data_IF_698726914270
#
_entry.id   IF_698726914270
#
_cell.length_a   1.000
_cell.length_b   1.000
_cell.length_c   1.000
_cell.angle_alpha   90.00
_cell.angle_beta   90.00
_cell.angle_gamma   90.00
#
_symmetry.space_group_name_H-M   'P 1'
#
loop_
_entity.id
_entity.type
_entity.pdbx_description
1 polymer ?
#
# COMPACT_ATOMS: atom_id res chain seq x y z
N UNK A 1 6.69 30.04 -17.78
CA UNK A 1 5.04 30.55 -17.51
C UNK A 1 4.13 29.59 -17.83
N UNK A 2 3.90 29.14 -16.41
CA UNK A 2 2.72 28.20 -16.86
C UNK A 2 1.56 28.85 -15.96
N UNK A 3 0.47 29.52 -16.05
CA UNK A 3 -0.48 29.76 -15.62
C UNK A 3 -1.43 28.90 -14.84
N UNK A 4 -1.13 28.20 -13.58
CA UNK A 4 -1.97 27.16 -13.13
C UNK A 4 -3.26 27.50 -13.59
N UNK A 5 -3.95 26.57 -14.02
CA UNK A 5 -5.53 26.43 -14.07
C UNK A 5 -6.10 26.53 -12.61
N UNK A 6 -6.68 27.53 -11.89
CA UNK A 6 -6.85 28.07 -10.84
C UNK A 6 -8.69 26.92 -11.20
N UNK A 7 -8.56 25.75 -11.35
CA UNK A 7 -9.58 24.65 -11.68
C UNK A 7 -10.33 24.56 -10.36
N UNK A 8 -11.77 24.18 -10.60
CA UNK A 8 -12.38 23.96 -9.35
C UNK A 8 -12.42 22.44 -9.08
N UNK A 9 -12.30 22.17 -7.60
CA UNK A 9 -12.03 20.36 -7.38
C UNK A 9 -12.78 20.06 -8.39
N UNK A 10 -12.80 18.76 -9.11
CA UNK A 10 -13.71 18.21 -10.21
C UNK A 10 -13.89 17.33 -8.66
N UNK A 11 -15.32 16.86 -8.45
CA UNK A 11 -15.74 15.73 -7.83
C UNK A 11 -16.35 14.78 -8.86
N UNK A 12 -15.74 13.50 -8.31
CA UNK A 12 -16.37 12.40 -8.88
C UNK A 12 -17.14 11.33 -8.01
N UNK A 13 -18.48 10.89 -8.16
CA UNK A 13 -19.17 9.90 -8.11
C UNK A 13 -18.43 8.13 -7.87
N UNK A 14 -17.74 7.89 -6.76
CA UNK A 14 -17.31 6.27 -6.92
C UNK A 14 -18.35 5.31 -6.45
N UNK A 15 -18.08 4.22 -6.49
CA UNK A 15 -19.27 2.87 -6.66
C UNK A 15 -19.42 2.87 -5.06
N UNK A 16 -20.93 2.46 -5.24
CA UNK A 16 -21.52 2.79 -3.64
C UNK A 16 -21.20 1.13 -2.98
N UNK A 17 -21.04 1.23 -1.76
CA UNK A 17 -21.02 0.01 -1.09
C UNK A 17 -19.42 -0.44 -0.95
N UNK A 18 -18.44 0.39 -1.79
CA UNK A 18 -17.18 -0.36 -2.00
C UNK A 18 -16.22 0.95 -0.69
N UNK A 19 -15.09 0.45 0.34
CA UNK A 19 -14.20 1.01 1.29
C UNK A 19 -13.15 1.13 0.48
N UNK A 20 -12.67 2.33 0.37
CA UNK A 20 -11.12 2.15 -0.13
C UNK A 20 -10.21 3.09 1.06
N UNK A 21 -9.47 2.20 1.95
CA UNK A 21 -8.78 2.88 3.14
C UNK A 21 -7.28 3.54 3.26
N UNK A 22 -6.77 2.52 2.54
CA UNK A 22 -5.01 2.93 1.94
C UNK A 22 -4.76 3.35 0.41
N UNK A 23 -3.82 4.17 -0.39
CA UNK A 23 -3.89 4.59 -1.31
C UNK A 23 -2.15 4.20 -1.73
N UNK A 24 -1.92 3.30 -2.16
CA UNK A 24 -0.45 2.52 -2.42
C UNK A 24 0.22 3.77 -3.29
N UNK A 25 -1.12 3.99 -4.32
CA UNK A 25 0.26 5.17 -5.21
C UNK A 25 -0.49 6.23 -5.65
N UNK A 26 -0.62 7.24 -6.33
CA UNK A 26 -1.53 7.75 -7.56
C UNK A 26 -0.56 8.61 -8.36
N UNK A 27 -0.92 8.82 -9.73
CA UNK A 27 -0.37 9.20 -10.66
C UNK A 27 -1.16 10.14 -11.46
N UNK A 28 -0.32 11.27 -12.57
CA UNK A 28 -1.38 11.67 -13.98
C UNK A 28 -1.12 10.75 -14.44
N UNK A 29 -2.33 10.46 -15.33
CA UNK A 29 -1.58 9.53 -16.99
C UNK A 29 -2.32 8.05 -16.49
N UNK A 30 -2.46 7.53 -17.65
CA UNK A 30 -3.05 6.06 -17.71
C UNK A 30 -2.18 5.03 -16.90
N UNK A 31 -2.64 4.33 -16.28
CA UNK A 31 -1.68 2.94 -16.47
C UNK A 31 -0.45 2.60 -16.72
N UNK A 32 0.40 2.38 -15.97
CA UNK A 32 1.76 1.52 -16.20
C UNK A 32 1.58 0.46 -17.74
N UNK A 33 2.39 0.79 -18.57
CA UNK A 33 2.21 0.02 -19.99
C UNK A 33 0.98 0.31 -20.73
N UNK A 34 0.03 0.72 -20.45
CA UNK A 34 -1.41 1.49 -21.49
C UNK A 34 -0.65 2.28 -22.76
N UNK A 35 0.25 3.28 -22.58
CA UNK A 35 0.55 4.00 -23.46
C UNK A 35 1.36 3.20 -24.58
N UNK A 36 1.83 2.03 -24.57
CA UNK A 36 2.86 1.12 -25.47
C UNK A 36 1.64 -0.05 -26.18
N UNK A 37 0.64 -0.30 -25.04
CA UNK A 37 -0.26 -1.34 -25.43
C UNK A 37 -1.94 -0.91 -26.17
N UNK A 38 -1.96 0.65 -26.47
CA UNK A 38 -2.70 1.32 -27.16
C UNK A 38 -3.85 1.35 -25.35
N UNK A 39 -5.02 2.29 -26.06
CA UNK A 39 -5.67 2.51 -24.69
C UNK A 39 -7.16 1.51 -25.18
N UNK A 40 -7.69 0.74 -24.13
CA UNK A 40 -8.49 0.13 -23.96
C UNK A 40 -9.81 0.93 -24.89
N UNK A 41 -11.23 0.65 -25.78
CA UNK A 41 -11.93 0.80 -26.38
C UNK A 41 -12.77 1.75 -25.56
N UNK A 42 -13.12 1.30 -24.25
CA UNK A 42 -14.18 1.92 -23.24
C UNK A 42 -13.75 3.75 -22.99
N UNK A 43 -12.64 3.73 -23.37
CA UNK A 43 -11.71 4.83 -22.77
C UNK A 43 -11.34 6.13 -24.38
N UNK A 44 -12.18 5.42 -25.59
CA UNK A 44 -12.00 6.33 -26.70
C UNK A 44 -12.29 7.91 -26.54
N UNK A 45 -11.74 8.69 -27.34
CA UNK A 45 -11.62 10.29 -26.91
C UNK A 45 -11.51 10.59 -25.87
N UNK A 46 -10.70 10.08 -24.83
CA UNK A 46 -9.79 10.87 -23.34
C UNK A 46 -8.93 10.66 -24.41
N UNK A 47 -7.98 11.92 -23.30
CA UNK A 47 -6.91 12.58 -23.64
C UNK A 47 -5.93 11.84 -22.38
N UNK A 48 -4.81 11.36 -22.25
CA UNK A 48 -3.57 10.90 -21.47
C UNK A 48 -3.34 11.90 -20.06
N UNK A 49 -3.40 12.81 -20.48
CA UNK A 49 -3.01 14.54 -19.48
C UNK A 49 -4.33 14.68 -18.62
N UNK A 50 -5.55 13.90 -18.66
CA UNK A 50 -6.97 14.53 -17.70
C UNK A 50 -7.28 13.47 -17.12
N UNK A 51 -6.25 11.93 -17.39
CA UNK A 51 -6.56 10.85 -16.61
C UNK A 51 -5.69 10.65 -15.53
N UNK A 52 -6.02 10.36 -14.26
CA UNK A 52 -5.28 9.87 -12.68
C UNK A 52 -5.76 8.51 -12.73
N UNK A 53 -4.41 7.76 -12.56
CA UNK A 53 -4.57 6.64 -11.73
C UNK A 53 -4.00 6.16 -10.40
N UNK A 54 -4.96 5.69 -9.46
CA UNK A 54 -5.13 5.56 -8.42
C UNK A 54 -4.75 4.03 -8.14
N UNK A 55 -3.93 3.73 -6.76
CA UNK A 55 -4.19 2.05 -6.57
C UNK A 55 -3.79 2.47 -4.95
N UNK A 56 -4.78 1.58 -4.68
CA UNK A 56 -5.76 1.63 -3.11
C UNK A 56 -5.96 0.17 -2.45
N UNK A 57 -6.08 0.63 -1.62
CA UNK A 57 -6.11 -0.83 -0.13
C UNK A 57 -7.75 -1.15 -0.23
N UNK A 58 -8.68 -1.90 -0.81
CA UNK A 58 -9.93 -1.93 -1.00
C UNK A 58 -10.59 -3.00 -0.66
N UNK A 59 -12.03 -2.59 -0.04
CA UNK A 59 -13.20 -3.96 -0.22
C UNK A 59 -14.47 -3.35 -1.16
N UNK A 60 -14.43 -4.26 -1.61
CA UNK A 60 -15.61 -4.60 -3.12
C UNK A 60 -17.07 -4.28 -2.10
N UNK A 61 -16.76 -4.87 -1.33
CA UNK A 61 -18.47 -4.44 -0.16
C UNK A 61 -17.65 -4.97 1.44
N UNK A 62 -18.10 -3.99 2.22
CA UNK A 62 -17.69 -4.13 3.97
C UNK A 62 -19.52 -4.02 4.26
N UNK A 63 -19.67 -4.92 4.97
CA UNK A 63 -20.84 -4.92 5.71
C UNK A 63 -20.79 -4.00 7.46
N UNK A 64 -21.49 -3.64 8.07
CA UNK A 64 -21.86 -3.28 9.07
C UNK A 64 -21.06 -4.19 10.22
N UNK A 65 -20.44 -3.64 11.22
CA UNK A 65 -19.68 -4.22 11.94
C UNK A 65 -18.74 -4.06 12.99
N UNK A 66 -17.60 -4.60 13.85
CA UNK A 66 -16.98 -4.27 14.41
C UNK A 66 -15.82 -3.96 14.13
N UNK A 67 -15.51 -4.27 13.08
CA UNK A 67 -14.08 -4.27 11.97
C UNK A 67 -13.99 -2.67 12.38
N UNK A 68 -14.93 -1.59 12.06
CA UNK A 68 -14.13 -0.21 11.85
C UNK A 68 -15.51 0.58 12.45
N UNK A 69 -15.94 -0.46 13.67
CA UNK A 69 -17.44 0.42 14.60
C UNK A 69 -18.40 0.44 13.97
N UNK A 70 -19.66 1.05 14.09
CA UNK A 70 -20.84 0.74 13.74
C UNK A 70 -21.15 2.42 13.06
N UNK A 71 -21.21 1.51 11.78
CA UNK A 71 -21.20 2.90 10.47
C UNK A 71 -22.79 3.19 10.54
N UNK A 72 -23.19 4.54 10.15
CA UNK A 72 -24.30 4.42 10.18
C UNK A 72 -25.56 5.25 11.74
N UNK A 73 -24.69 5.45 12.43
CA UNK A 73 -24.94 5.85 13.41
C UNK A 73 -24.28 7.37 14.16
N UNK A 74 -24.07 8.37 13.08
CA UNK A 74 -23.09 9.73 13.27
C UNK A 74 -24.80 10.58 13.96
N UNK A 75 -24.11 10.96 15.03
CA UNK A 75 -24.69 11.88 15.34
C UNK A 75 -25.71 11.66 16.99
N UNK A 76 -25.58 10.50 17.32
CA UNK A 76 -26.31 9.47 18.75
C UNK A 76 -25.03 10.15 19.89
N UNK A 77 -25.60 10.89 20.95
CA UNK A 77 -24.63 11.47 21.91
C UNK A 77 -24.60 9.58 22.86
N UNK A 78 -23.88 9.38 22.95
CA UNK A 78 -23.78 7.96 23.79
C UNK A 78 -23.94 8.14 25.11
N UNK A 79 -25.57 7.78 25.30
CA UNK A 79 -25.85 8.19 26.92
C UNK A 79 -25.46 6.84 27.87
N UNK A 80 -24.39 6.13 27.59
CA UNK A 80 -24.63 4.78 27.90
C UNK A 80 -23.18 4.24 27.74
N UNK A 81 -22.52 3.31 28.67
CA UNK A 81 -20.90 3.24 28.65
C UNK A 81 -20.44 2.34 27.76
N UNK A 82 -19.46 2.92 27.09
CA UNK A 82 -18.68 2.10 26.25
C UNK A 82 -18.74 0.93 26.43
N UNK A 83 -19.19 0.15 25.69
CA UNK A 83 -18.87 -1.43 25.16
C UNK A 83 -17.95 -1.60 25.24
N UNK A 84 -17.18 -2.63 26.16
CA UNK A 84 -15.91 -3.20 26.29
C UNK A 84 -16.31 -4.67 25.06
N UNK A 85 -17.05 -5.00 25.15
CA UNK A 85 -17.34 -6.06 24.77
C UNK A 85 -17.70 -5.93 23.40
N UNK A 86 -16.65 -6.13 22.29
CA UNK A 86 -16.04 -5.89 21.13
C UNK A 86 -16.57 -7.19 20.76
N UNK A 87 -17.87 -7.40 19.53
CA UNK A 87 -18.35 -8.72 19.24
C UNK A 87 -17.16 -9.41 18.66
N UNK A 88 -16.82 -10.56 18.66
CA UNK A 88 -15.40 -11.30 17.98
C UNK A 88 -15.52 -10.79 16.64
N UNK A 89 -14.88 -9.74 15.72
CA UNK A 89 -15.04 -9.82 14.16
C UNK A 89 -14.11 -11.21 14.07
N UNK A 90 -14.53 -12.19 13.22
CA UNK A 90 -14.00 -12.91 12.68
C UNK A 90 -13.38 -12.74 11.08
N UNK A 91 -11.88 -12.32 11.11
CA UNK A 91 -11.48 -12.18 9.85
C UNK A 91 -11.97 -13.79 8.76
N UNK A 92 -12.46 -14.29 9.25
CA UNK A 92 -13.27 -15.60 8.68
C UNK A 92 -14.11 -15.16 7.65
N UNK A 93 -15.27 -14.11 8.27
CA UNK A 93 -16.21 -13.70 7.76
C UNK A 93 -16.19 -12.17 7.24
N UNK A 94 -15.18 -11.69 7.27
CA UNK A 94 -14.50 -10.00 6.92
C UNK A 94 -14.27 -10.28 5.50
N UNK A 95 -15.15 -9.73 4.59
CA UNK A 95 -14.25 -9.54 3.45
C UNK A 95 -13.04 -9.34 2.97
N UNK A 96 -12.40 -9.70 2.22
CA UNK A 96 -10.70 -9.70 2.08
C UNK A 96 -10.76 -7.79 1.14
N UNK A 97 -9.66 -7.43 1.89
CA UNK A 97 -8.90 -5.86 1.28
C UNK A 97 -8.22 -6.47 -0.11
N UNK A 98 -8.42 -5.80 -1.00
CA UNK A 98 -7.22 -6.01 -2.33
C UNK A 98 -6.52 -4.80 -2.47
N UNK A 99 -5.77 -5.26 -3.60
CA UNK A 99 -5.01 -3.96 -4.33
C UNK A 99 -5.49 -3.71 -5.00
N UNK A 100 -6.67 -2.73 -5.66
CA UNK A 100 -7.34 -2.16 -6.77
C UNK A 100 -6.56 -0.84 -7.59
N UNK A 101 -6.92 -1.06 -9.28
CA UNK A 101 -6.23 0.09 -9.48
C UNK A 101 -7.63 0.75 -9.93
N UNK A 102 -7.37 2.47 -9.75
CA UNK A 102 -9.04 3.28 -10.35
C UNK A 102 -8.31 4.11 -11.21
N UNK A 103 -9.02 4.46 -12.85
CA UNK A 103 -8.77 5.21 -13.53
C UNK A 103 -9.77 6.32 -13.64
N UNK A 104 -9.11 7.36 -13.35
CA UNK A 104 -9.99 8.31 -13.24
C UNK A 104 -9.83 9.61 -14.39
N UNK A 105 -11.45 9.76 -14.95
CA UNK A 105 -11.13 11.55 -15.98
C UNK A 105 -11.54 12.76 -15.29
N UNK A 106 -10.31 13.22 -14.70
CA UNK A 106 -10.49 14.50 -13.68
C UNK A 106 -11.22 15.44 -14.54
N UNK A 107 -11.08 15.27 -16.15
CA UNK A 107 -11.97 16.38 -16.92
C UNK A 107 -13.44 16.42 -16.96
N UNK A 108 -14.40 15.01 -16.81
CA UNK A 108 -15.30 14.69 -17.30
C UNK A 108 -16.00 14.34 -15.62
N UNK A 109 -15.15 13.60 -14.68
CA UNK A 109 -15.51 14.00 -13.51
C UNK A 109 -16.08 12.40 -13.44
N UNK A 110 -15.33 11.84 -14.09
CA UNK A 110 -16.00 9.91 -14.12
C UNK A 110 -15.11 9.06 -13.77
N UNK A 111 -15.11 7.88 -13.06
CA UNK A 111 -14.37 6.61 -12.76
C UNK A 111 -14.47 5.46 -14.14
N UNK A 112 -13.70 5.84 -14.88
CA UNK A 112 -13.54 4.69 -16.25
C UNK A 112 -13.02 3.15 -15.75
N UNK A 113 -12.27 3.41 -14.86
CA UNK A 113 -12.19 1.75 -14.44
C UNK A 113 -11.76 1.52 -12.81
N UNK A 114 -12.28 0.61 -12.47
CA UNK A 114 -12.14 -0.11 -11.30
C UNK A 114 -11.89 -0.93 -11.09
N UNK A 115 -10.35 -1.74 -10.97
CA UNK A 115 -10.59 -3.00 -11.10
C UNK A 115 -9.52 -3.77 -10.05
N UNK A 116 -9.82 -4.90 -9.38
CA UNK A 116 -8.73 -5.51 -8.69
C UNK A 116 -7.61 -5.74 -9.44
N UNK A 117 -6.41 -5.36 -9.32
CA UNK A 117 -5.19 -5.28 -9.95
C UNK A 117 -4.90 -6.97 -10.51
N UNK A 118 -4.96 -7.48 -11.77
CA UNK A 118 -5.06 -8.52 -12.25
C UNK A 118 -4.18 -9.47 -12.16
N UNK A 119 -3.79 -10.93 -12.17
CA UNK A 119 -2.70 -11.72 -12.01
C UNK A 119 -3.14 -11.96 -10.72
N UNK A 120 -1.78 -12.56 -9.82
CA UNK A 120 -1.62 -12.48 -8.67
C UNK A 120 -2.74 -12.31 -7.51
N UNK A 121 -3.22 -11.07 -7.37
CA UNK A 121 -3.26 -10.26 -6.57
C UNK A 121 -4.94 -10.64 -6.01
N UNK A 122 -5.38 -11.23 -7.48
CA UNK A 122 -6.72 -11.54 -7.03
C UNK A 122 -7.17 -12.59 -6.05
N UNK A 123 -6.08 -13.39 -5.60
CA UNK A 123 -6.44 -14.28 -4.80
C UNK A 123 -5.83 -13.70 -3.31
N UNK A 124 -4.97 -12.83 -3.30
CA UNK A 124 -4.56 -12.55 -1.67
C UNK A 124 -5.32 -11.35 -1.24
N UNK A 125 -5.34 -11.45 -0.20
CA UNK A 125 -5.49 -10.94 1.08
C UNK A 125 -4.58 -9.62 1.26
N UNK A 126 -4.51 -7.97 0.65
CA UNK A 126 -3.51 -7.38 0.65
C UNK A 126 -3.76 -5.78 1.27
N UNK A 127 -3.07 -5.29 2.14
CA UNK A 127 -3.65 -4.07 2.93
C UNK A 127 -2.05 -3.54 3.25
N UNK A 128 -1.78 -2.09 3.61
CA UNK A 128 -0.41 -1.37 4.24
C UNK A 128 0.25 -1.31 2.90
N UNK A 129 0.10 -0.44 2.20
CA UNK A 129 0.77 -0.68 0.90
C UNK A 129 1.93 0.29 0.80
N UNK A 130 3.21 0.19 0.62
CA UNK A 130 4.03 1.04 0.52
C UNK A 130 4.81 1.01 -1.10
N UNK A 131 5.89 2.26 -1.54
CA UNK A 131 6.63 2.48 -2.67
C UNK A 131 7.76 3.05 -2.35
N UNK A 132 8.39 2.80 -3.56
CA UNK A 132 9.60 4.18 -3.02
C UNK A 132 9.25 5.38 -3.14
N UNK A 133 9.60 5.83 -2.36
CA UNK A 133 9.06 7.35 -2.14
C UNK A 133 9.74 8.37 -2.82
N UNK A 134 10.82 7.69 -3.87
CA UNK A 134 11.60 8.24 -4.96
C UNK A 134 10.41 8.43 -6.12
N UNK A 135 9.68 7.79 -6.54
CA UNK A 135 8.24 7.39 -7.44
C UNK A 135 7.41 7.88 -6.95
N UNK A 136 7.01 8.35 -5.75
CA UNK A 136 5.75 9.20 -5.00
C UNK A 136 5.15 10.21 -6.41
N UNK A 137 4.04 10.01 -6.75
CA UNK A 137 3.37 10.53 -8.06
C UNK A 137 3.76 10.55 -9.45
N UNK A 138 5.02 9.76 -9.30
CA UNK A 138 5.39 8.92 -10.67
C UNK A 138 4.79 8.76 -11.53
N UNK A 139 4.30 8.63 -12.70
CA UNK A 139 3.83 7.27 -13.89
C UNK A 139 4.69 6.38 -13.78
N UNK A 140 5.77 6.33 -13.75
CA UNK A 140 7.05 5.37 -13.88
C UNK A 140 6.92 4.34 -12.46
N UNK A 141 6.83 4.60 -11.42
CA UNK A 141 6.20 3.51 -10.32
C UNK A 141 5.81 1.86 -10.77
N UNK A 142 6.92 0.97 -10.61
CA UNK A 142 6.51 -0.51 -10.76
C UNK A 142 6.22 -1.18 -9.78
N UNK A 143 6.69 -0.67 -8.51
CA UNK A 143 6.87 -1.48 -8.03
C UNK A 143 5.95 -1.41 -6.50
N UNK A 144 4.64 -2.26 -5.69
CA UNK A 144 4.17 -1.89 -4.48
C UNK A 144 4.62 -2.62 -3.65
N UNK A 145 4.53 -2.69 -2.50
CA UNK A 145 4.93 -3.81 -1.43
C UNK A 145 3.97 -3.60 -0.20
N UNK A 146 3.51 -4.39 -0.06
CA UNK A 146 2.18 -4.53 0.80
C UNK A 146 2.19 -6.41 2.06
N UNK A 147 1.73 -5.89 2.94
CA UNK A 147 1.79 -7.09 3.97
C UNK A 147 0.33 -7.77 3.68
N UNK A 148 0.29 -9.03 3.38
CA UNK A 148 -0.46 -10.28 3.08
C UNK A 148 -1.22 -11.04 4.04
N UNK A 149 -1.95 -11.60 4.05
CA UNK A 149 -2.82 -12.31 4.72
C UNK A 149 -2.63 -13.66 3.64
N UNK A 150 -4.00 -14.62 4.01
CA UNK A 150 -3.66 -16.19 2.75
C UNK A 150 -3.84 -16.03 1.50
N UNK A 151 -3.79 -17.27 1.37
CA UNK A 151 -4.32 -17.14 -0.49
C UNK A 151 -5.43 -18.62 -0.68
N UNK A 152 -6.52 -18.18 0.14
CA UNK A 152 -7.49 -19.21 0.16
C UNK A 152 -8.97 -18.26 0.45
N UNK A 153 -8.55 -17.28 -0.13
CA UNK A 153 -9.55 -16.02 -0.53
C UNK A 153 -10.49 -15.72 0.09
N UNK A 154 -10.20 -15.48 1.70
CA UNK A 154 -11.00 -15.04 3.09
C UNK A 154 -9.60 -13.81 3.78
N UNK A 155 -10.34 -13.15 4.38
CA UNK A 155 -9.31 -12.28 5.50
C UNK A 155 -9.10 -13.11 6.81
N UNK A 156 -7.61 -12.83 6.85
CA UNK A 156 -6.91 -13.37 7.64
C UNK A 156 -6.13 -12.33 8.50
N UNK A 157 -5.37 -12.86 9.47
CA UNK A 157 -4.13 -11.66 10.10
C UNK A 157 -2.78 -11.75 8.92
N UNK A 158 -2.52 -10.59 9.17
CA UNK A 158 -1.34 -10.58 7.87
C UNK A 158 -0.41 -11.54 8.39
N UNK A 159 0.16 -12.52 7.35
CA UNK A 159 1.05 -13.68 7.92
C UNK A 159 2.57 -13.53 6.96
N UNK A 160 2.28 -12.59 6.30
CA UNK A 160 3.68 -12.77 5.25
C UNK A 160 3.26 -10.98 4.61
N UNK A 161 4.33 -10.86 3.69
CA UNK A 161 4.95 -9.48 2.31
C UNK A 161 4.53 -10.20 1.39
N UNK A 162 4.40 -9.10 0.34
CA UNK A 162 4.29 -9.96 -0.90
C UNK A 162 5.14 -7.78 -1.94
N UNK A 163 5.74 -8.22 -2.59
CA UNK A 163 6.08 -7.52 -4.08
C UNK A 163 5.27 -7.18 -5.27
N UNK A 164 4.09 -6.49 -5.61
CA UNK A 164 3.34 -6.60 -6.41
C UNK A 164 4.21 -5.72 -7.83
N UNK A 165 4.73 -6.38 -8.80
CA UNK A 165 4.65 -5.48 -10.11
C UNK A 165 3.54 -5.13 -10.94
N UNK A 166 3.14 -3.67 -10.62
CA UNK A 166 2.08 -3.14 -11.73
C UNK A 166 2.08 -3.19 -12.88
N UNK A 167 3.08 -3.37 -13.71
CA UNK A 167 3.47 -3.26 -14.94
C UNK A 167 2.67 -5.29 -15.45
N UNK A 168 2.92 -6.30 -14.56
CA UNK A 168 2.65 -7.22 -15.11
C UNK A 168 1.85 -7.88 -14.12
N UNK A 169 1.37 -7.43 -12.73
CA UNK A 169 -0.24 -8.00 -11.95
C UNK A 169 1.17 -9.28 -11.20
N UNK A 170 1.91 -9.88 -11.26
CA UNK A 170 2.88 -11.12 -10.71
C UNK A 170 3.20 -10.22 -9.20
N UNK A 171 3.02 -11.28 -8.41
CA UNK A 171 3.52 -10.65 -6.98
C UNK A 171 4.83 -11.84 -6.23
N UNK A 172 5.37 -11.63 -6.20
CA UNK A 172 6.63 -12.07 -5.41
C UNK A 172 6.17 -12.01 -4.06
N UNK A 173 6.43 -12.90 -2.98
CA UNK A 173 5.39 -13.58 -2.03
C UNK A 173 6.10 -14.24 -0.70
N UNK A 174 6.31 -14.03 0.51
CA UNK A 174 7.02 -14.24 1.19
C UNK A 174 6.05 -14.63 2.60
N UNK A 175 6.11 -15.87 3.48
CA UNK A 175 5.56 -16.18 4.65
C UNK A 175 6.33 -16.34 5.57
N UNK A 176 5.75 -15.92 6.64
CA UNK A 176 6.88 -16.26 8.47
C UNK A 176 6.49 -17.38 8.89
N UNK A 177 5.59 -17.86 8.40
CA UNK A 177 5.13 -19.05 8.84
C UNK A 177 3.82 -19.27 10.14
N UNK A 178 3.82 -20.54 10.53
CA UNK A 178 2.40 -20.33 11.64
C UNK A 178 2.75 -19.90 12.64
N UNK A 179 1.95 -19.12 13.10
CA UNK A 179 1.88 -18.10 14.34
C UNK A 179 2.58 -17.46 14.42
N UNK A 180 3.20 -16.35 13.04
CA UNK A 180 3.88 -15.49 12.88
C UNK A 180 2.70 -14.59 12.17
N UNK A 181 2.87 -12.93 12.60
CA UNK A 181 2.27 -11.97 12.43
C UNK A 181 3.10 -10.81 11.78
N UNK A 182 2.43 -10.30 10.54
CA UNK A 182 3.22 -9.39 9.85
C UNK A 182 2.51 -8.26 10.02
N UNK A 183 3.71 -6.93 10.18
CA UNK A 183 3.24 -5.57 9.84
C UNK A 183 3.48 -4.59 8.94
N UNK A 184 3.24 -3.89 8.84
CA UNK A 184 3.58 -3.03 7.31
C UNK A 184 4.76 -3.02 7.39
N UNK A 185 4.83 -3.17 5.93
CA UNK A 185 6.07 -3.03 5.48
C UNK A 185 6.66 -1.16 4.67
N UNK A 186 8.22 -1.29 4.72
CA UNK A 186 8.49 0.17 4.64
C UNK A 186 9.48 -0.46 3.66
N UNK A 187 9.89 0.60 2.11
CA UNK A 187 10.77 0.30 1.40
C UNK A 187 12.00 1.02 1.72
N UNK A 188 13.26 0.90 1.88
CA UNK A 188 14.59 2.15 1.90
C UNK A 188 15.08 2.21 0.91
N UNK A 189 15.88 2.44 -0.16
CA UNK A 189 16.50 2.88 -0.73
C UNK A 189 17.99 2.76 -0.57
N UNK A 190 18.86 1.63 -1.47
CA UNK A 190 20.06 1.67 -1.20
C UNK A 190 20.73 2.83 -1.25
N UNK A 191 21.66 3.06 -0.26
CA UNK A 191 22.19 4.27 -0.56
C UNK A 191 21.49 5.64 -0.14
N UNK A 192 20.52 5.70 0.63
CA UNK A 192 19.34 6.93 0.10
C UNK A 192 20.01 7.90 0.84
N UNK A 193 21.30 8.28 1.09
CA UNK A 193 21.99 9.28 0.74
C UNK A 193 21.36 10.80 2.00
N UNK A 194 20.31 10.54 2.73
CA UNK A 194 19.42 11.52 3.33
C UNK A 194 18.14 11.68 2.73
N UNK A 195 17.81 11.30 1.66
CA UNK A 195 16.21 10.88 1.88
C UNK A 195 15.32 9.84 2.68
N UNK A 196 14.62 10.00 3.56
CA UNK A 196 13.17 9.03 3.98
C UNK A 196 12.20 9.06 3.25
N UNK A 197 11.15 8.05 4.06
CA UNK A 197 10.58 7.38 3.18
C UNK A 197 9.29 8.47 2.82
N UNK A 198 9.49 10.12 3.16
CA UNK A 198 8.65 10.86 3.10
C UNK A 198 9.40 12.18 2.68
N UNK A 199 10.53 11.66 1.88
CA UNK A 199 10.62 13.06 1.05
C UNK A 199 10.45 13.01 -0.46
N UNK A 200 9.65 13.91 -0.85
CA UNK A 200 8.76 13.36 -2.40
C UNK A 200 9.86 14.82 -2.91
N UNK A 201 10.13 14.54 -4.00
CA UNK A 201 10.64 14.91 -5.08
C UNK A 201 12.14 14.96 -5.35
N UNK A 202 13.01 14.35 -5.15
CA UNK A 202 14.39 14.25 -5.88
C UNK A 202 14.38 13.00 -6.25
N UNK A 203 15.64 12.90 -7.34
CA UNK A 203 15.76 11.18 -7.87
C UNK A 203 16.73 10.32 -6.21
N UNK A 204 16.42 9.45 -6.19
CA UNK A 204 17.60 8.52 -5.66
C UNK A 204 19.30 9.16 -5.90
N UNK A 205 20.02 9.50 -5.24
CA UNK A 205 21.03 9.76 -5.63
C UNK A 205 21.65 8.70 -6.59
N UNK A 206 22.57 9.26 -7.38
CA UNK A 206 22.96 8.47 -8.23
C UNK A 206 23.82 7.29 -8.01
N UNK A 207 23.03 6.00 -7.90
CA UNK A 207 23.48 5.30 -7.17
C UNK A 207 22.64 3.84 -7.49
N UNK A 208 21.23 4.12 -7.16
CA UNK A 208 20.48 3.35 -7.34
C UNK A 208 20.05 2.49 -8.58
N UNK A 209 20.38 1.37 -9.14
CA UNK A 209 20.54 1.18 -10.59
C UNK A 209 19.18 0.45 -10.90
N UNK A 210 17.82 0.12 -10.33
CA UNK A 210 16.29 0.03 -10.38
C UNK A 210 15.84 0.83 -9.47
N UNK A 211 14.01 0.75 -9.46
CA UNK A 211 13.21 1.33 -8.57
C UNK A 211 13.45 0.48 -7.51
N UNK A 212 13.22 -0.76 -7.15
CA UNK A 212 13.70 -1.58 -6.68
C UNK A 212 14.90 -2.21 -5.81
N UNK A 213 15.90 -1.22 -6.05
CA UNK A 213 17.08 -1.63 -5.60
C UNK A 213 17.10 -0.75 -4.52
N UNK A 214 17.04 -1.61 -3.18
CA UNK A 214 16.87 -0.98 -1.79
C UNK A 214 16.71 -2.45 -0.89
N UNK A 215 16.08 -1.65 0.30
CA UNK A 215 15.73 -3.04 1.55
C UNK A 215 14.27 -2.75 1.44
N UNK A 216 12.99 -3.73 2.12
CA UNK A 216 12.21 -3.99 2.83
C UNK A 216 12.29 -4.09 4.26
N UNK A 217 11.47 -3.24 4.93
CA UNK A 217 11.74 -3.69 5.90
C UNK A 217 10.35 -3.65 6.97
N UNK A 218 10.26 -5.14 7.85
CA UNK A 218 9.15 -4.84 8.52
C UNK A 218 9.10 -5.80 9.99
N UNK A 219 7.86 -5.31 10.05
CA UNK A 219 8.43 -6.18 11.56
C UNK A 219 7.47 -7.36 11.88
N UNK A 220 7.82 -8.48 12.54
CA UNK A 220 6.82 -9.63 12.90
C UNK A 220 7.21 -9.84 14.31
N UNK A 221 5.99 -10.63 14.17
CA UNK A 221 5.73 -10.55 15.98
C UNK A 221 5.73 -12.32 16.07
N UNK A 222 6.52 -13.50 16.13
CA UNK A 222 6.19 -14.63 16.33
C UNK A 222 6.23 -15.07 17.87
N UNK A 223 4.78 -15.57 18.11
CA UNK A 223 4.25 -15.74 19.08
C UNK A 223 4.63 -17.69 19.82
N UNK A 224 5.37 -17.80 19.40
CA UNK A 224 6.16 -19.08 19.47
C UNK A 224 7.51 -18.85 20.36
N UNK A 225 7.84 -17.81 19.78
CA UNK A 225 8.84 -16.50 20.85
C UNK A 225 8.48 -15.92 21.77
N UNK A 226 6.91 -15.36 21.97
CA UNK A 226 6.23 -14.40 22.26
C UNK A 226 7.82 -12.71 21.69
N UNK A 227 7.92 -12.44 20.78
CA UNK A 227 9.22 -11.63 20.81
C UNK A 227 8.56 -11.13 19.51
N UNK A 228 9.01 -9.88 19.00
CA UNK A 228 9.39 -8.68 17.90
C UNK A 228 10.41 -9.31 16.93
N UNK A 229 10.31 -9.38 15.57
CA UNK A 229 11.68 -9.52 14.81
C UNK A 229 11.52 -8.16 13.80
N UNK A 230 12.32 -7.53 13.94
CA UNK A 230 12.72 -6.52 12.71
C UNK A 230 13.73 -7.13 11.84
N UNK A 231 12.62 -7.54 10.45
CA UNK A 231 12.84 -8.50 9.38
C UNK A 231 13.55 -7.19 8.27
N UNK A 232 14.34 -7.58 7.74
CA UNK A 232 15.15 -6.65 6.71
C UNK A 232 15.65 -8.07 5.41
N UNK A 233 14.69 -7.42 4.63
CA UNK A 233 14.79 -8.40 2.77
C UNK A 233 15.78 -7.29 2.07
N UNK A 234 16.52 -8.08 1.28
CA UNK A 234 16.26 -7.37 -0.22
C UNK A 234 15.02 -7.72 -1.53
N UNK A 235 14.96 -5.76 -1.75
CA UNK A 235 13.65 -5.99 -2.04
C UNK A 235 13.49 -6.18 -3.69
N UNK A 236 15.02 -6.52 -4.06
CA UNK A 236 15.34 -7.63 -5.49
C UNK A 236 14.65 -8.59 -5.68
N UNK A 237 14.60 -9.44 -4.84
CA UNK A 237 14.19 -10.87 -3.98
C UNK A 237 13.85 -11.02 -2.64
N UNK A 238 12.35 -10.31 -2.93
CA UNK A 238 11.43 -10.62 -1.82
C UNK A 238 11.51 -12.13 -1.25
N UNK A 239 10.79 -13.14 -2.13
CA UNK A 239 10.86 -14.68 -1.82
C UNK A 239 12.00 -15.35 -1.06
N UNK A 240 13.16 -14.89 -1.58
CA UNK A 240 14.10 -15.49 -0.88
C UNK A 240 13.92 -15.18 0.91
N UNK A 241 13.29 -13.98 1.41
CA UNK A 241 12.97 -14.20 2.71
C UNK A 241 14.15 -13.30 3.47
N UNK A 242 14.19 -13.18 4.55
CA UNK A 242 15.25 -11.90 5.49
C UNK A 242 16.27 -12.00 5.46
N UNK A 243 17.13 -11.40 4.48
CA UNK A 243 18.66 -11.15 4.59
C UNK A 243 19.70 -11.01 5.91
N UNK A 244 18.24 -10.43 6.92
CA UNK A 244 18.61 -10.12 8.46
C UNK A 244 17.64 -9.92 9.22
N UNK A 245 17.65 -10.85 10.43
CA UNK A 245 16.36 -10.54 11.27
C UNK A 245 16.98 -10.09 12.76
N UNK A 246 16.71 -8.98 12.98
CA UNK A 246 17.19 -8.31 14.45
C UNK A 246 16.29 -8.34 15.73
N UNK A 247 15.99 -9.43 16.59
CA UNK A 247 14.92 -10.02 17.30
C UNK A 247 14.87 -8.62 18.73
N UNK A 248 13.64 -8.32 18.86
CA UNK A 248 13.59 -7.21 20.16
C UNK A 248 13.34 -8.30 21.56
N UNK A 249 13.98 -8.10 22.43
CA UNK A 249 13.84 -8.74 23.68
C UNK A 249 12.23 -8.77 24.42
N UNK A 250 11.01 -8.31 23.66
CA UNK A 250 9.41 -8.28 23.98
C UNK A 250 8.98 -8.49 23.03
N UNK A 251 7.49 -8.88 22.75
CA UNK A 251 6.07 -8.53 22.01
C UNK A 251 6.53 -6.83 22.00
N UNK A 252 5.51 -6.63 20.39
CA UNK A 252 4.96 -5.22 20.13
C UNK A 252 3.29 -5.50 19.88
N UNK A 253 2.52 -4.58 20.53
CA UNK A 253 1.33 -4.91 19.67
C UNK A 253 1.43 -4.09 18.64
N UNK A 254 0.39 -5.10 17.76
CA UNK A 254 0.38 -4.96 16.50
C UNK A 254 0.13 -3.66 15.96
N UNK A 255 0.73 -2.84 14.81
CA UNK A 255 1.80 -1.50 14.44
C UNK A 255 0.08 -0.86 13.59
N UNK A 256 0.33 0.60 13.66
CA UNK A 256 -0.44 1.04 12.35
C UNK A 256 1.03 0.69 11.80
N UNK A 257 0.48 2.45 11.27
CA UNK A 257 2.29 2.88 10.32
C UNK A 257 3.38 3.16 11.01
N UNK A 258 4.33 3.33 10.09
CA UNK A 258 5.30 3.82 10.46
C UNK A 258 6.05 4.80 9.09
N UNK A 259 7.37 5.27 9.49
CA UNK A 259 8.16 5.75 8.64
C UNK A 259 9.84 5.55 9.05
N UNK A 260 10.52 5.47 7.87
CA UNK A 260 12.36 5.87 8.09
C UNK A 260 12.13 6.90 7.80
N UNK A 261 13.66 7.29 8.73
CA UNK A 261 14.22 8.47 8.63
C UNK A 261 15.77 8.47 8.90
N UNK A 262 16.20 8.55 7.36
CA UNK A 262 17.48 8.57 7.41
C UNK A 262 18.36 9.01 8.45
N UNK A 263 19.42 9.21 9.12
CA UNK A 263 20.64 9.78 9.40
C UNK A 263 20.80 11.13 8.71
N UNK A 264 20.87 12.40 8.77
CA UNK A 264 21.02 13.30 8.78
C UNK A 264 22.25 13.47 7.57
N UNK A 265 22.44 13.56 6.80
CA UNK A 265 24.41 13.60 6.30
C UNK A 265 25.06 14.65 7.43
N UNK A 266 26.33 14.56 7.89
CA UNK A 266 27.00 14.90 8.96
C UNK A 266 27.42 16.66 8.09
N UNK A 267 26.55 17.41 8.56
CA UNK A 267 27.09 18.43 8.38
C UNK A 267 28.61 19.33 9.12
N UNK A 268 29.51 19.02 8.42
CA UNK A 268 30.92 18.81 8.74
C UNK A 268 30.74 20.75 9.33
N UNK A 269 31.80 20.27 10.29
CA UNK A 269 32.70 21.18 11.19
C UNK A 269 32.00 21.64 12.62
N UNK A 270 32.50 20.82 13.63
CA UNK A 270 32.87 20.94 14.53
C UNK A 270 34.20 21.21 14.86
N UNK A 271 34.59 22.38 14.64
CA UNK A 271 36.35 22.96 14.84
C UNK A 271 36.34 23.71 16.23
#
# INVERSE_FOLDING_TARGET
>A
GGAGRAGRPTSVLGHAGVFDVHVAHCHDGPPLGWADSGWPAAFAGRQAADLVTAYTSSWDELPEGSLFGEWGKEGESYDFEVRRDVPQASMSTTPRARLVRHVIDAEHGEVLERCVMPGDCEALAMEHPTINCAYTGDPACRYVYMVIGNEVGLSTPPCGWAKVDLLTGKAERWYAGSRCFADEPHFVPRGAGGKGTWCPGGPAEAGSASEDDGWVLAMLYDAARDRECLCVFDALNLEAGPVCRAWLPHGVPHSLHGCFVPRPAATGNCA
#
